data_IF_545574991462
#
_entry.id   IF_545574991462
#
_cell.length_a   1.000
_cell.length_b   1.000
_cell.length_c   1.000
_cell.angle_alpha   90.00
_cell.angle_beta   90.00
_cell.angle_gamma   90.00
#
_symmetry.space_group_name_H-M   'P 1'
#
loop_
_entity.id
_entity.type
_entity.pdbx_description
1 polymer ?
#
# COMPACT_ATOMS: atom_id res chain seq x y z
N UNK A 1 13.39 1.01 20.20
CA UNK A 1 12.20 1.05 18.94
C UNK A 1 11.86 2.21 18.74
N UNK A 2 11.96 3.25 18.05
CA UNK A 2 10.84 4.08 17.48
C UNK A 2 9.64 3.78 16.52
N UNK A 3 8.33 4.30 16.92
CA UNK A 3 6.98 4.00 15.54
C UNK A 3 6.90 5.36 14.59
N UNK A 4 7.28 5.08 13.61
CA UNK A 4 7.11 6.21 12.66
C UNK A 4 5.28 6.31 11.97
N UNK A 5 4.48 7.10 11.70
CA UNK A 5 3.17 7.00 10.87
C UNK A 5 3.69 8.00 9.78
N UNK A 6 3.87 7.62 8.49
CA UNK A 6 3.29 7.73 7.42
C UNK A 6 2.50 8.64 6.81
N UNK A 7 2.36 10.00 6.75
CA UNK A 7 1.01 10.85 6.06
C UNK A 7 1.47 10.57 5.09
N UNK A 8 1.05 9.74 3.70
CA UNK A 8 0.81 10.17 2.54
C UNK A 8 0.04 10.59 1.71
N UNK A 9 -1.41 10.69 2.36
CA UNK A 9 -2.57 10.95 2.11
C UNK A 9 -2.62 12.66 1.71
N UNK A 10 -2.99 12.84 0.27
CA UNK A 10 -3.22 13.90 -0.70
C UNK A 10 -4.62 14.65 -0.13
N UNK A 11 -4.11 16.07 1.10
CA UNK A 11 -5.44 16.37 1.83
C UNK A 11 -5.62 17.16 1.06
N UNK A 12 -4.97 18.20 0.24
CA UNK A 12 -5.77 19.16 -0.61
C UNK A 12 -6.29 19.01 -2.16
N UNK A 13 -5.60 17.81 -3.08
CA UNK A 13 -6.32 17.38 -3.86
C UNK A 13 -7.58 16.92 -4.15
N UNK A 14 -7.66 15.85 -2.85
CA UNK A 14 -8.79 14.81 -3.15
C UNK A 14 -9.54 14.98 -2.11
N UNK A 15 -9.53 16.13 -1.23
CA UNK A 15 -10.73 16.51 -0.16
C UNK A 15 -11.82 16.09 -0.25
N UNK A 16 -12.42 16.81 -1.31
CA UNK A 16 -13.99 16.63 -2.33
C UNK A 16 -14.13 15.70 -2.37
N UNK A 17 -13.34 14.30 -2.54
CA UNK A 17 -13.68 13.17 -2.63
C UNK A 17 -14.03 12.28 -1.17
N UNK A 18 -13.47 12.64 0.08
CA UNK A 18 -14.13 12.11 1.19
C UNK A 18 -13.49 12.73 2.20
N UNK A 19 -13.64 12.39 3.78
CA UNK A 19 -12.85 12.94 4.81
C UNK A 19 -12.11 11.32 5.25
N UNK A 20 -10.78 11.92 5.46
CA UNK A 20 -9.68 11.57 5.61
C UNK A 20 -9.72 10.56 7.30
N UNK A 21 -9.28 9.02 7.54
CA UNK A 21 -9.41 8.71 8.48
C UNK A 21 -8.01 8.55 8.97
N UNK A 22 -7.23 9.80 8.80
CA UNK A 22 -5.88 9.61 9.23
C UNK A 22 -5.70 10.27 10.46
N UNK A 23 -6.81 10.98 11.33
CA UNK A 23 -6.82 11.44 12.82
C UNK A 23 -7.43 10.21 13.61
N UNK A 24 -8.06 9.27 13.19
CA UNK A 24 -8.54 8.23 14.16
C UNK A 24 -6.98 7.08 13.81
N UNK A 25 -6.80 6.84 12.55
CA UNK A 25 -5.61 6.27 12.70
C UNK A 25 -3.71 6.47 13.41
N UNK A 26 -4.04 8.08 13.95
CA UNK A 26 -3.41 8.56 14.60
C UNK A 26 -3.37 8.15 15.84
N UNK A 27 -4.95 8.71 16.20
CA UNK A 27 -4.76 8.16 17.81
C UNK A 27 -5.29 6.97 18.31
N UNK A 28 -5.20 5.83 17.29
CA UNK A 28 -5.23 4.50 17.23
C UNK A 28 -3.39 4.31 17.72
N UNK A 29 -2.47 5.10 16.68
CA UNK A 29 -1.07 4.99 16.91
C UNK A 29 -0.62 5.18 18.23
N UNK A 30 -1.31 6.73 18.62
CA UNK A 30 -0.37 7.13 19.96
C UNK A 30 -0.96 6.07 20.80
N UNK A 31 -2.48 5.33 21.08
CA UNK A 31 -2.10 4.82 22.02
C UNK A 31 -1.51 3.36 22.22
N UNK A 32 -1.32 3.14 21.16
CA UNK A 32 -0.53 1.65 21.19
C UNK A 32 0.56 1.91 21.30
N UNK A 33 1.46 3.02 20.90
CA UNK A 33 2.81 3.45 20.93
C UNK A 33 2.96 3.61 22.55
N UNK A 34 1.70 4.66 23.31
CA UNK A 34 1.85 4.96 24.87
C UNK A 34 2.23 3.36 25.88
N UNK A 35 0.91 2.65 24.96
CA UNK A 35 0.87 1.45 26.16
C UNK A 35 2.50 0.70 26.05
N UNK A 36 3.14 0.48 24.74
CA UNK A 36 4.18 -0.18 24.27
C UNK A 36 5.40 0.92 25.09
N UNK A 37 5.34 2.03 25.59
CA UNK A 37 6.27 3.23 25.79
C UNK A 37 7.65 3.41 24.63
N UNK A 38 6.52 3.08 23.74
CA UNK A 38 7.48 3.67 22.59
C UNK A 38 6.83 4.82 21.98
N UNK A 39 8.35 6.03 21.76
CA UNK A 39 8.19 7.27 20.65
C UNK A 39 7.31 7.02 19.71
N UNK A 40 6.44 8.08 19.57
CA UNK A 40 5.55 7.98 18.02
C UNK A 40 6.07 9.57 17.44
N UNK A 41 6.49 9.35 15.88
CA UNK A 41 6.66 10.75 15.12
C UNK A 41 5.85 10.69 14.02
N UNK A 42 5.75 11.59 13.22
CA UNK A 42 4.71 11.97 11.85
C UNK A 42 5.96 12.23 10.89
N UNK A 43 5.45 11.60 9.87
CA UNK A 43 6.80 11.63 8.94
C UNK A 43 5.71 12.28 7.63
N UNK A 44 5.63 13.47 7.47
CA UNK A 44 5.00 13.59 5.68
C UNK A 44 6.10 13.45 4.74
N UNK A 45 5.30 12.64 3.54
CA UNK A 45 5.45 11.71 2.29
C UNK A 45 4.92 11.66 1.17
N UNK A 46 4.02 12.61 1.30
CA UNK A 46 2.69 13.25 0.39
C UNK A 46 3.19 13.40 -1.03
N UNK A 47 4.25 14.61 -0.92
CA UNK A 47 5.11 14.96 -2.42
C UNK A 47 5.70 13.89 -2.66
N UNK A 48 6.08 12.95 -2.15
CA UNK A 48 7.15 12.09 -2.62
C UNK A 48 5.82 10.64 -2.90
N UNK A 49 4.80 10.36 -2.40
CA UNK A 49 4.33 9.70 -2.70
C UNK A 49 3.25 10.07 -3.86
N UNK A 50 2.92 11.23 -4.30
CA UNK A 50 2.11 11.94 -5.63
C UNK A 50 3.21 11.55 -6.51
N UNK A 51 4.35 11.76 -7.01
CA UNK A 51 5.54 11.90 -7.52
C UNK A 51 5.71 10.37 -8.04
N UNK A 52 5.96 9.91 -7.00
CA UNK A 52 5.83 8.41 -7.16
C UNK A 52 5.15 6.85 -7.34
N UNK A 53 4.24 7.76 -6.98
CA UNK A 53 3.29 6.45 -7.07
C UNK A 53 2.01 6.71 -7.81
N UNK A 54 1.13 8.05 -7.04
CA UNK A 54 0.40 8.64 -8.34
C UNK A 54 0.47 8.78 -9.66
N UNK A 55 1.68 9.43 -9.79
CA UNK A 55 1.95 9.79 -11.13
C UNK A 55 2.32 8.65 -11.91
N UNK A 56 2.55 7.56 -11.65
CA UNK A 56 2.68 6.11 -12.03
C UNK A 56 1.46 5.52 -12.50
N UNK A 57 0.49 5.52 -11.46
CA UNK A 57 -0.74 4.65 -11.70
C UNK A 57 -1.39 5.94 -12.72
N UNK A 58 -1.38 7.09 -12.50
CA UNK A 58 -2.27 7.55 -14.07
C UNK A 58 -1.45 7.50 -15.25
N UNK A 59 -0.15 7.52 -14.89
CA UNK A 59 0.59 7.43 -16.20
C UNK A 59 0.39 5.98 -16.92
N UNK A 60 0.51 5.11 -16.20
CA UNK A 60 0.38 3.82 -16.60
C UNK A 60 -1.25 3.16 -17.06
N UNK A 61 -2.27 4.23 -16.66
CA UNK A 61 -3.60 3.53 -16.95
C UNK A 61 -3.75 4.45 -18.36
N UNK A 62 -3.56 5.74 -18.18
CA UNK A 62 -3.09 6.10 -19.66
C UNK A 62 -3.14 5.75 -20.79
N UNK A 63 -2.07 4.38 -20.50
CA UNK A 63 -1.47 3.52 -21.29
C UNK A 63 -2.46 2.36 -22.13
N UNK A 64 -3.50 2.62 -20.92
CA UNK A 64 -4.27 1.13 -20.99
C UNK A 64 -3.63 0.09 -20.28
N UNK A 65 -3.06 0.29 -19.34
CA UNK A 65 -2.80 -0.49 -17.88
C UNK A 65 -3.05 -0.60 -17.09
N UNK A 66 -2.99 -1.87 -16.33
CA UNK A 66 -3.47 -1.99 -15.14
C UNK A 66 -2.66 -1.73 -13.84
N UNK A 67 -2.60 -0.43 -13.33
CA UNK A 67 -1.51 -0.34 -12.45
C UNK A 67 -1.23 -0.97 -10.89
N UNK A 68 -0.43 -1.25 -10.34
CA UNK A 68 -0.26 -2.05 -8.94
C UNK A 68 0.23 -0.67 -8.23
N UNK A 69 -0.21 0.60 -8.03
CA UNK A 69 0.00 1.55 -6.91
C UNK A 69 0.55 0.75 -5.78
N UNK A 70 0.51 -0.22 -4.72
CA UNK A 70 0.49 -0.67 -3.49
C UNK A 70 2.23 -1.13 -3.98
N UNK A 71 2.75 -2.38 -4.78
CA UNK A 71 4.26 -2.68 -5.23
C UNK A 71 4.86 -1.65 -5.25
N UNK A 72 4.73 -0.49 -5.93
CA UNK A 72 5.24 1.09 -5.94
C UNK A 72 5.55 1.64 -4.44
N UNK A 73 4.15 1.73 -3.80
CA UNK A 73 4.40 2.43 -2.92
C UNK A 73 4.95 1.34 -1.67
N UNK A 74 5.33 -0.10 -1.36
CA UNK A 74 6.35 -0.51 -0.86
C UNK A 74 7.45 -0.16 -0.98
N UNK A 75 8.18 -0.57 -2.41
CA UNK A 75 9.59 0.16 -3.07
C UNK A 75 9.60 1.24 -3.14
N UNK A 76 9.38 2.15 -3.15
CA UNK A 76 9.59 3.44 -3.35
C UNK A 76 9.20 4.52 -2.46
N UNK A 77 8.14 4.07 -1.69
CA UNK A 77 7.89 5.36 -0.37
C UNK A 77 8.38 4.32 1.28
N UNK A 78 7.55 3.59 0.92
CA UNK A 78 7.93 2.32 2.46
C UNK A 78 9.54 2.14 2.67
N UNK A 79 9.86 1.44 2.44
CA UNK A 79 11.32 1.28 1.97
C UNK A 79 12.50 1.99 1.08
N UNK A 80 11.67 3.33 0.39
CA UNK A 80 12.84 3.98 -0.39
C UNK A 80 12.71 5.83 0.49
N UNK A 81 11.63 6.59 -0.09
CA UNK A 81 11.56 7.77 0.64
C UNK A 81 11.45 7.71 2.16
N UNK A 82 11.20 6.65 2.82
CA UNK A 82 11.16 6.77 3.83
C UNK A 82 12.55 6.45 4.71
N UNK A 83 13.03 5.61 3.76
CA UNK A 83 14.63 5.79 4.27
C UNK A 83 15.30 6.66 4.07
N UNK A 84 14.89 6.89 3.22
CA UNK A 84 16.07 8.62 2.81
C UNK A 84 15.54 9.68 4.47
N UNK A 85 13.81 9.67 4.30
CA UNK A 85 13.75 10.56 5.69
C UNK A 85 14.81 10.83 7.25
N UNK A 86 15.17 9.05 7.28
CA UNK A 86 15.25 8.50 8.58
C UNK A 86 16.92 8.65 8.55
N UNK A 87 17.43 8.88 6.79
CA UNK A 87 19.29 8.46 6.40
C UNK A 87 19.76 9.74 7.95
N UNK A 88 20.92 9.49 8.13
CA UNK A 88 21.41 10.09 9.05
C UNK A 88 21.34 10.00 10.57
N UNK A 89 20.37 9.29 10.88
CA UNK A 89 19.85 9.45 12.16
C UNK A 89 19.88 8.14 12.43
N UNK A 90 20.12 7.45 13.80
CA UNK A 90 21.13 5.88 14.45
C UNK A 90 19.82 4.82 14.24
N UNK A 91 19.20 4.77 13.18
CA UNK A 91 18.56 3.62 12.83
C UNK A 91 18.84 2.17 12.12
N UNK A 92 19.48 1.32 12.77
CA UNK A 92 20.08 0.24 11.75
C UNK A 92 18.98 -0.41 10.61
N UNK A 93 17.85 -0.90 11.00
CA UNK A 93 16.97 -1.42 10.45
C UNK A 93 15.16 -0.76 10.45
N UNK A 94 14.67 -0.95 9.59
CA UNK A 94 12.95 -0.41 9.33
C UNK A 94 12.56 -1.90 9.51
N UNK A 95 11.33 -1.80 10.47
CA UNK A 95 10.32 -3.15 10.78
C UNK A 95 9.19 -2.42 9.99
N UNK A 96 8.30 -3.58 9.46
CA UNK A 96 7.04 -3.14 9.15
C UNK A 96 5.95 -4.33 9.29
N UNK A 97 4.87 -4.27 9.50
CA UNK A 97 4.06 -4.89 9.99
C UNK A 97 3.22 -5.99 8.68
N UNK A 98 4.23 -6.17 7.25
CA UNK A 98 3.48 -6.96 6.33
C UNK A 98 3.77 -8.66 6.72
N UNK A 99 2.90 -9.29 6.11
CA UNK A 99 3.07 -10.56 6.40
C UNK A 99 4.50 -11.38 5.23
N UNK A 100 5.86 -11.07 5.43
CA UNK A 100 6.60 -12.11 4.29
C UNK A 100 7.46 -12.14 5.64
N UNK A 101 8.37 -12.94 4.70
CA UNK A 101 9.97 -13.66 5.47
C UNK A 101 11.25 -13.40 5.06
N UNK A 102 12.14 -12.93 5.60
CA UNK A 102 13.63 -12.63 5.15
C UNK A 102 13.86 -14.32 5.47
N UNK A 103 15.17 -14.68 4.37
CA UNK A 103 15.98 -15.67 4.80
C UNK A 103 16.93 -15.22 3.94
N UNK A 104 18.19 -15.48 5.20
CA UNK A 104 19.66 -15.40 4.94
C UNK A 104 20.13 -16.30 4.05
N UNK A 105 20.63 -15.89 2.73
CA UNK A 105 21.78 -17.07 2.51
C UNK A 105 23.11 -16.79 2.94
N UNK A 106 23.96 -17.94 2.75
CA UNK A 106 25.38 -18.18 3.26
C UNK A 106 26.29 -17.30 3.01
N UNK A 107 26.47 -16.38 2.16
CA UNK A 107 27.06 -15.33 1.05
C UNK A 107 26.59 -13.99 1.93
N UNK A 108 25.30 -13.72 2.96
CA UNK A 108 24.59 -12.57 3.45
C UNK A 108 23.65 -12.09 2.93
N UNK A 109 23.05 -13.05 1.52
CA UNK A 109 22.07 -11.87 0.23
C UNK A 109 20.85 -12.53 1.41
N UNK A 110 20.06 -11.53 1.11
CA UNK A 110 18.56 -11.58 1.60
C UNK A 110 17.41 -12.06 0.72
N UNK A 111 16.87 -12.91 1.03
CA UNK A 111 15.99 -13.58 0.35
C UNK A 111 14.25 -13.82 1.05
N UNK A 112 13.34 -12.51 -0.13
CA UNK A 112 12.51 -12.47 0.32
C UNK A 112 11.55 -13.65 -0.21
N UNK A 113 10.55 -14.31 1.25
CA UNK A 113 10.13 -15.49 1.10
C UNK A 113 8.28 -15.28 1.65
N UNK A 114 7.58 -16.11 1.48
CA UNK A 114 6.25 -16.23 1.87
C UNK A 114 6.16 -16.48 3.31
N UNK A 115 5.02 -15.65 3.71
CA UNK A 115 4.24 -15.89 5.09
C UNK A 115 4.31 -17.30 5.25
N UNK A 116 3.72 -17.57 6.64
CA UNK A 116 2.53 -19.08 6.10
C UNK A 116 1.76 -18.94 6.31
N UNK A 117 0.97 -17.79 6.23
CA UNK A 117 -0.44 -17.86 5.94
C UNK A 117 -0.62 -17.22 4.39
N UNK A 118 -0.96 -18.22 3.88
CA UNK A 118 -1.14 -18.17 2.44
C UNK A 118 -2.28 -16.72 1.58
N UNK A 119 -3.43 -16.55 2.48
CA UNK A 119 -4.25 -15.81 2.56
C UNK A 119 -3.82 -14.55 2.82
N UNK A 120 -2.83 -14.01 3.61
CA UNK A 120 -2.70 -12.82 4.16
C UNK A 120 -0.94 -12.65 3.90
N UNK A 121 -0.30 -13.28 3.12
CA UNK A 121 1.37 -13.51 2.20
C UNK A 121 1.54 -11.87 1.34
N UNK A 122 2.11 -11.16 1.89
CA UNK A 122 2.12 -10.19 1.12
C UNK A 122 3.40 -9.97 0.44
N UNK A 123 4.34 -11.07 0.34
CA UNK A 123 5.39 -11.27 -0.45
C UNK A 123 5.29 -10.62 -2.17
N UNK A 124 4.34 -10.68 -2.63
CA UNK A 124 4.18 -10.23 -3.84
C UNK A 124 3.53 -8.81 -4.21
N UNK A 125 3.41 -7.85 -3.01
CA UNK A 125 3.16 -6.79 -2.40
C UNK A 125 4.76 -6.23 -2.48
N UNK A 126 5.35 -6.66 -2.14
CA UNK A 126 6.62 -6.44 -1.67
C UNK A 126 8.09 -7.00 -2.65
N UNK A 127 7.30 -7.41 -3.66
CA UNK A 127 8.61 -8.02 -5.27
C UNK A 127 9.22 -7.72 -5.88
N UNK A 128 9.29 -5.70 -5.56
CA UNK A 128 10.27 -4.57 -6.56
C UNK A 128 11.00 -4.46 -5.30
N UNK A 129 11.35 -5.09 -3.96
CA UNK A 129 12.18 -4.43 -3.11
C UNK A 129 14.16 -4.63 -3.79
N UNK A 130 14.49 -4.23 -3.81
CA UNK A 130 15.94 -4.53 -3.79
C UNK A 130 16.68 -4.56 -2.80
N UNK A 131 17.87 -5.39 -3.42
CA UNK A 131 18.96 -6.20 -2.15
C UNK A 131 18.92 -4.84 -0.86
N UNK A 132 19.28 -4.10 -1.56
CA UNK A 132 19.99 -2.76 -0.35
C UNK A 132 18.88 -2.33 0.39
N UNK A 133 17.72 -2.50 0.01
CA UNK A 133 16.31 -2.26 0.52
C UNK A 133 16.04 -3.56 1.97
N UNK A 134 16.00 -4.89 1.50
CA UNK A 134 15.93 -6.17 2.42
C UNK A 134 16.69 -5.99 3.30
N UNK A 135 18.57 -5.28 3.19
CA UNK A 135 19.37 -5.90 4.02
C UNK A 135 18.93 -5.13 5.57
N UNK A 136 17.95 -3.84 5.22
CA UNK A 136 17.79 -3.06 6.21
C UNK A 136 16.11 -3.10 6.55
N UNK A 137 15.56 -4.27 5.95
CA UNK A 137 13.91 -4.34 6.76
C UNK A 137 14.10 -5.97 7.36
N UNK A 138 12.71 -5.24 8.59
CA UNK A 138 12.56 -6.88 9.39
C UNK A 138 10.68 -6.75 9.45
N UNK A 139 10.30 -8.15 9.02
CA UNK A 139 9.13 -8.29 8.94
C UNK A 139 8.30 -9.30 10.37
N UNK A 140 8.54 -8.65 11.27
CA UNK A 140 8.11 -9.34 13.14
C UNK A 140 7.57 -10.36 13.24
N UNK A 141 6.35 -9.86 11.85
CA UNK A 141 4.91 -10.70 12.22
C UNK A 141 5.10 -11.76 10.91
N UNK A 142 6.45 -11.81 10.45
CA UNK A 142 6.27 -12.65 8.69
C UNK A 142 6.01 -14.38 9.08
N UNK A 143 6.50 -14.58 10.91
CA UNK A 143 6.21 -16.17 10.88
C UNK A 143 4.62 -16.45 11.73
N UNK A 144 3.87 -15.10 11.79
CA UNK A 144 2.58 -15.30 11.92
C UNK A 144 1.38 -15.77 11.02
N UNK A 145 0.48 -16.43 11.40
CA UNK A 145 -1.07 -16.37 10.84
C UNK A 145 -1.71 -15.29 11.02
N UNK A 146 -2.29 -14.68 10.84
CA UNK A 146 -3.40 -13.61 11.17
C UNK A 146 -4.20 -13.91 12.28
N UNK A 147 -4.40 -15.05 12.36
CA UNK A 147 -5.11 -15.41 13.82
C UNK A 147 -4.54 -15.33 14.77
N UNK A 148 -3.18 -15.78 14.83
CA UNK A 148 -2.15 -15.60 15.98
C UNK A 148 -1.76 -14.40 16.04
N UNK A 149 -1.67 -13.04 15.49
CA UNK A 149 -1.40 -11.98 15.12
C UNK A 149 -2.75 -11.50 16.42
N UNK A 150 -3.96 -11.78 15.91
CA UNK A 150 -4.86 -11.30 16.53
C UNK A 150 -5.33 -11.51 18.02
N UNK A 151 -4.59 -13.01 18.18
CA UNK A 151 -4.78 -13.53 19.88
C UNK A 151 -3.81 -12.53 20.50
N UNK A 152 -2.33 -12.22 20.31
CA UNK A 152 -1.08 -11.31 20.49
C UNK A 152 -2.08 -10.11 20.93
N UNK A 153 -2.74 -9.79 19.68
CA UNK A 153 -3.41 -7.99 20.24
C UNK A 153 -4.18 -8.33 21.43
N UNK A 154 -4.87 -9.78 21.72
CA UNK A 154 -5.73 -9.34 22.12
C UNK A 154 -5.58 -10.08 23.69
N UNK A 155 -3.93 -10.68 23.92
CA UNK A 155 -3.94 -10.83 24.79
C UNK A 155 -2.82 -10.01 25.60
N UNK A 156 -2.20 -8.91 24.59
CA UNK A 156 -1.44 -7.87 24.92
C UNK A 156 -2.54 -6.65 25.52
N UNK A 157 -3.94 -6.95 25.00
CA UNK A 157 -5.13 -6.27 25.38
C UNK A 157 -4.54 -3.99 24.43
N UNK A 158 -4.27 -4.95 23.42
CA UNK A 158 -3.79 -3.66 22.33
C UNK A 158 -5.30 -3.15 21.94
N UNK A 159 -5.04 -1.24 22.19
CA UNK A 159 -6.38 -0.69 21.85
C UNK A 159 -6.80 -1.05 20.02
N UNK A 160 -6.06 -1.09 19.81
CA UNK A 160 -6.52 -1.76 18.36
C UNK A 160 -6.51 -3.23 17.89
N UNK A 161 -6.92 -3.97 18.95
CA UNK A 161 -7.04 -5.43 19.03
C UNK A 161 -8.54 -5.74 18.35
N UNK A 162 -9.62 -5.10 18.11
CA UNK A 162 -10.66 -5.15 17.97
C UNK A 162 -10.94 -4.97 15.94
N UNK A 163 -9.90 -3.99 15.71
CA UNK A 163 -10.25 -3.11 14.66
C UNK A 163 -10.71 -4.04 13.01
N UNK A 164 -11.04 -3.82 12.47
CA UNK A 164 -11.38 -4.59 10.72
C UNK A 164 -9.56 -4.14 10.42
N UNK A 165 -9.09 -4.97 9.36
CA UNK A 165 -7.97 -5.02 8.35
C UNK A 165 -8.61 -3.66 7.35
N UNK A 166 -8.15 -3.12 7.05
CA UNK A 166 -7.90 -2.41 5.79
C UNK A 166 -8.17 -2.68 4.48
N UNK A 167 -9.36 -2.69 3.73
CA UNK A 167 -9.62 -2.74 2.18
C UNK A 167 -9.52 -1.61 1.07
N UNK A 168 -9.01 -1.64 0.14
CA UNK A 168 -8.34 -1.48 -1.05
C UNK A 168 -7.09 -0.74 -0.95
N UNK A 169 -7.19 0.51 -1.64
CA UNK A 169 -5.60 1.74 -1.90
C UNK A 169 -5.30 2.33 -0.58
N UNK A 170 -4.33 1.81 -0.26
CA UNK A 170 -4.47 2.79 0.77
C UNK A 170 -4.46 4.43 1.51
N UNK A 171 -4.37 5.08 -0.27
CA UNK A 171 -4.52 6.54 0.03
C UNK A 171 -5.54 6.59 -0.96
N UNK A 172 -6.31 5.85 -0.93
CA UNK A 172 -7.82 6.25 -1.60
C UNK A 172 -9.26 6.23 -0.48
N UNK A 173 -8.66 5.23 0.58
CA UNK A 173 -9.51 4.93 1.73
C UNK A 173 -10.75 4.59 1.21
N UNK A 174 -11.81 5.51 1.06
CA UNK A 174 -12.89 5.55 0.77
C UNK A 174 -13.59 5.92 -0.50
N UNK A 175 -12.91 6.54 -0.99
CA UNK A 175 -13.15 7.17 -3.00
C UNK A 175 -12.65 5.66 -3.43
N UNK A 176 -13.43 5.90 -4.80
CA UNK A 176 -13.64 4.50 -6.34
C UNK A 176 -12.66 4.94 -6.60
N UNK A 177 -11.43 4.03 -7.06
CA UNK A 177 -10.38 4.01 -8.25
C UNK A 177 -10.80 4.09 -9.46
N UNK A 178 -12.07 4.51 -9.87
CA UNK A 178 -12.56 4.87 -11.09
C UNK A 178 -12.55 6.50 -10.85
N UNK A 179 -13.41 6.61 -9.80
CA UNK A 179 -13.29 8.26 -9.53
C UNK A 179 -12.60 9.01 -9.37
N UNK A 180 -11.26 8.65 -8.73
CA UNK A 180 -9.78 8.78 -8.97
C UNK A 180 -9.14 9.22 -9.81
N UNK A 181 -9.34 7.50 -11.27
CA UNK A 181 -9.10 8.28 -12.32
C UNK A 181 -9.00 8.78 -13.49
N UNK A 182 -11.01 9.01 -13.03
CA UNK A 182 -11.62 10.21 -13.66
C UNK A 182 -11.11 11.79 -13.52
N UNK A 183 -10.99 11.65 -12.18
CA UNK A 183 -10.24 13.14 -11.40
C UNK A 183 -9.06 13.80 -12.02
N UNK A 184 -8.63 12.97 -12.71
CA UNK A 184 -6.99 12.68 -13.53
C UNK A 184 -6.78 12.46 -14.96
N UNK A 185 -7.47 11.85 -15.15
CA UNK A 185 -7.85 11.20 -16.95
C UNK A 185 -9.11 11.81 -17.57
N UNK A 186 -9.88 12.08 -17.24
CA UNK A 186 -11.23 12.60 -17.53
C UNK A 186 -12.09 10.65 -17.91
N UNK A 187 -13.04 11.30 -19.05
CA UNK A 187 -13.48 10.41 -19.80
C UNK A 187 -12.41 10.20 -21.43
N UNK A 188 -12.62 9.14 -21.65
CA UNK A 188 -12.73 9.20 -23.00
C UNK A 188 -13.11 8.07 -24.28
N UNK A 189 -14.70 8.10 -24.25
CA UNK A 189 -15.50 7.17 -24.73
C UNK A 189 -15.36 6.30 -26.05
N UNK A 190 -15.23 4.95 -26.03
CA UNK A 190 -14.85 4.61 -27.44
C UNK A 190 -15.95 3.25 -27.22
N UNK A 191 -16.02 2.56 -28.23
CA UNK A 191 -16.40 1.60 -28.51
C UNK A 191 -16.37 0.10 -27.84
N UNK A 192 -16.87 -0.36 -27.44
CA UNK A 192 -17.02 -2.15 -27.24
C UNK A 192 -16.95 -2.97 -28.10
N UNK A 193 -16.68 -3.70 -28.75
CA UNK A 193 -16.36 -4.66 -30.11
C UNK A 193 -16.22 -6.00 -29.68
N UNK A 194 -16.86 -6.83 -30.22
CA UNK A 194 -17.15 -8.09 -30.10
C UNK A 194 -15.58 -8.94 -30.99
N UNK A 195 -14.82 -9.57 -30.37
CA UNK A 195 -13.65 -10.11 -30.59
C UNK A 195 -13.88 -11.24 -31.86
N UNK A 196 -14.99 -11.69 -31.88
CA UNK A 196 -15.03 -12.76 -32.90
C UNK A 196 -15.75 -12.16 -34.30
N UNK A 197 -16.83 -11.50 -34.09
CA UNK A 197 -17.80 -10.65 -35.26
C UNK A 197 -16.94 -9.52 -35.61
N UNK A 198 -16.36 -8.65 -34.50
CA UNK A 198 -16.13 -7.21 -35.10
C UNK A 198 -17.09 -6.04 -34.80
N UNK A 199 -18.36 -6.90 -34.45
CA UNK A 199 -19.81 -6.36 -34.11
C UNK A 199 -19.55 -5.08 -32.89
N UNK A 200 -19.61 -3.60 -33.13
CA UNK A 200 -20.03 -2.79 -31.91
C UNK A 200 -21.20 -3.47 -30.98
N UNK A 201 -20.69 -3.76 -30.00
CA UNK A 201 -21.98 -4.36 -28.92
C UNK A 201 -21.84 -3.13 -27.70
N UNK A 202 -21.34 -2.42 -27.47
CA UNK A 202 -22.04 -1.40 -26.91
C UNK A 202 -20.89 -0.15 -26.59
N UNK A 203 -20.69 0.84 -25.49
CA UNK A 203 -19.80 2.11 -25.77
C UNK A 203 -18.84 1.82 -24.23
N UNK A 204 -17.63 2.68 -23.92
CA UNK A 204 -17.11 2.44 -22.97
C UNK A 204 -16.42 3.84 -22.20
N UNK A 205 -16.60 4.34 -20.83
CA UNK A 205 -16.36 5.81 -20.97
C UNK A 205 -14.57 6.24 -20.65
N UNK A 206 -14.12 4.95 -20.79
CA UNK A 206 -12.42 5.24 -21.09
C UNK A 206 -11.54 4.14 -20.75
N UNK A 207 -10.56 3.18 -21.37
CA UNK A 207 -9.84 2.28 -21.51
C UNK A 207 -9.61 2.05 -19.79
N UNK A 208 -8.87 3.06 -19.04
CA UNK A 208 -8.91 3.68 -18.06
C UNK A 208 -9.59 3.02 -16.85
N UNK A 209 -10.71 2.79 -17.11
CA UNK A 209 -11.86 2.28 -15.99
C UNK A 209 -12.30 0.67 -16.09
N UNK A 210 -11.21 -0.17 -17.21
CA UNK A 210 -11.28 -1.26 -17.37
C UNK A 210 -10.15 -2.21 -17.16
N UNK A 211 -10.03 -3.59 -16.82
CA UNK A 211 -8.79 -4.58 -16.80
C UNK A 211 -9.26 -5.67 -17.59
N UNK A 212 -8.66 -6.25 -17.85
CA UNK A 212 -8.62 -7.75 -18.85
C UNK A 212 -9.05 -8.38 -17.82
N UNK A 213 -10.05 -9.56 -18.27
CA UNK A 213 -11.07 -10.48 -17.18
C UNK A 213 -12.44 -9.44 -16.08
N UNK A 214 -12.03 -8.39 -16.67
CA UNK A 214 -13.27 -7.63 -16.00
C UNK A 214 -14.52 -8.24 -16.02
N UNK A 215 -15.86 -8.46 -15.66
CA UNK A 215 -17.02 -8.73 -15.74
C UNK A 215 -17.55 -7.74 -15.51
N UNK A 216 -17.64 -6.75 -14.65
CA UNK A 216 -18.72 -5.84 -14.16
C UNK A 216 -18.42 -4.67 -15.00
N UNK A 217 -19.61 -3.28 -15.21
CA UNK A 217 -19.31 -2.38 -16.41
C UNK A 217 -18.77 -2.33 -17.48
N UNK A 218 -19.15 -3.24 -18.00
CA UNK A 218 -19.37 -3.82 -19.64
C UNK A 218 -20.23 -3.95 -20.28
#
# INVERSE_FOLDING_TARGET
>A
VRAFYLKIWLEDELSHLGQCPWEDDWDMCQKVCAQAGVPLEAVSLQEQYKQKVISYTVEEASKGRTPNPDIMCNSMVKFGCFYDAIAGRDFDYVASGHYARLVTDDDGTKRLTRAPDDIKDQSYFLSALTQKQLERVLFPIGDYTKAEVRELAQQFDLPNKSRPDSQGLCFLGKVKFDDFLGAYLGEKPGDIVDAKSGDVIGRHRGLWFHTVGQRKGI
#
